data_IF_879537266549
#
_entry.id   IF_879537266549
#
_cell.length_a   1.000
_cell.length_b   1.000
_cell.length_c   1.000
_cell.angle_alpha   90.00
_cell.angle_beta   90.00
_cell.angle_gamma   90.00
#
_symmetry.space_group_name_H-M   'P 1'
#
loop_
_entity.id
_entity.type
_entity.pdbx_description
1 polymer ?
#
# COMPACT_ATOMS: atom_id res chain seq x y z
N UNK A 1 16.70 -3.11 5.37
CA UNK A 1 16.56 -4.85 6.66
C UNK A 1 15.25 -4.21 6.93
N UNK A 2 14.67 -5.49 6.66
CA UNK A 2 13.54 -5.75 7.03
C UNK A 2 12.86 -5.93 8.64
N UNK A 3 11.97 -5.38 9.63
CA UNK A 3 12.08 -4.97 10.65
C UNK A 3 11.71 -6.69 11.67
N UNK A 4 12.24 -7.60 12.15
CA UNK A 4 12.22 -8.70 12.69
C UNK A 4 11.09 -8.53 13.78
N UNK A 5 9.83 -7.30 14.09
CA UNK A 5 8.97 -7.60 15.03
C UNK A 5 7.32 -7.89 13.81
N UNK A 6 7.75 -8.15 12.52
CA UNK A 6 6.53 -8.64 11.56
C UNK A 6 6.66 -10.10 11.74
N UNK A 7 6.79 -11.23 12.23
CA UNK A 7 7.03 -12.80 12.20
C UNK A 7 5.56 -12.97 13.35
N UNK A 8 4.30 -12.77 12.31
CA UNK A 8 2.83 -13.01 13.32
C UNK A 8 1.62 -12.28 12.35
N UNK A 9 1.09 -12.83 11.63
CA UNK A 9 -0.75 -13.46 11.34
C UNK A 9 -0.45 -11.74 10.39
N UNK A 10 -0.27 -11.73 9.10
CA UNK A 10 -0.89 -11.49 7.99
C UNK A 10 0.06 -10.02 7.51
N UNK A 11 0.87 -10.40 6.85
CA UNK A 11 1.67 -9.77 5.69
C UNK A 11 1.34 -9.67 4.75
N UNK A 12 1.08 -8.98 3.82
CA UNK A 12 0.53 -9.14 2.29
C UNK A 12 1.84 -8.00 1.58
N UNK A 13 1.97 -8.53 0.40
CA UNK A 13 1.79 -7.67 -0.73
C UNK A 13 0.99 -7.44 -2.14
N UNK A 14 1.24 -6.51 -2.23
CA UNK A 14 0.02 -5.91 -3.32
C UNK A 14 0.35 -5.36 -4.33
N UNK A 15 -0.19 -5.14 -6.09
CA UNK A 15 -0.20 -3.67 -6.56
C UNK A 15 -0.82 -3.17 -6.73
N UNK A 16 -0.39 -2.31 -6.91
CA UNK A 16 -1.89 -1.17 -7.46
C UNK A 16 -0.93 0.24 -7.65
N UNK A 17 -2.05 1.75 -7.48
CA UNK A 17 -1.56 2.93 -7.74
C UNK A 17 -2.04 3.21 -7.19
N UNK A 18 -1.59 4.80 -6.54
CA UNK A 18 -2.09 6.39 -6.15
C UNK A 18 -3.45 6.87 -6.90
N UNK A 19 -4.93 6.87 -6.01
CA UNK A 19 -5.60 7.51 -7.02
C UNK A 19 -5.46 9.08 -7.38
N UNK A 20 -5.10 9.49 -6.89
CA UNK A 20 -4.49 11.33 -7.39
C UNK A 20 -4.18 11.07 -8.61
N UNK A 21 -3.33 10.03 -9.28
CA UNK A 21 -2.60 10.02 -10.77
C UNK A 21 -3.94 10.65 -11.35
N UNK A 22 -4.50 11.08 -12.27
CA UNK A 22 -5.52 11.95 -13.19
C UNK A 22 -5.55 11.30 -14.09
N UNK A 23 -4.59 11.01 -14.68
CA UNK A 23 -3.99 10.71 -16.41
C UNK A 23 -3.81 9.11 -16.33
N UNK A 24 -4.54 8.50 -17.06
CA UNK A 24 -4.97 7.04 -17.04
C UNK A 24 -3.58 6.63 -17.96
N UNK A 25 -2.51 7.54 -18.64
CA UNK A 25 -1.37 6.92 -19.62
C UNK A 25 -0.43 6.73 -18.80
N UNK A 26 -0.24 7.35 -17.23
CA UNK A 26 0.95 6.71 -16.94
C UNK A 26 1.15 6.42 -15.09
N UNK A 27 0.22 5.21 -14.98
CA UNK A 27 -0.16 4.86 -13.64
C UNK A 27 0.54 4.23 -13.20
N UNK A 28 1.90 4.85 -12.71
CA UNK A 28 2.98 3.63 -11.92
C UNK A 28 2.62 2.89 -11.40
N UNK A 29 2.39 1.65 -11.30
CA UNK A 29 2.10 0.83 -10.50
C UNK A 29 3.16 0.44 -9.10
N UNK A 30 2.85 0.48 -8.92
CA UNK A 30 3.33 0.22 -6.77
C UNK A 30 3.30 -0.81 -6.26
N UNK A 31 4.75 -1.36 -5.86
CA UNK A 31 4.02 -2.98 -5.01
C UNK A 31 3.84 -2.24 -3.39
N UNK A 32 3.25 -2.67 -2.78
CA UNK A 32 2.50 -2.06 -1.59
C UNK A 32 3.18 -3.10 -0.95
N UNK A 33 3.29 -3.14 0.78
CA UNK A 33 3.77 -3.69 1.83
C UNK A 33 2.63 -3.75 3.09
N UNK A 34 1.89 -4.28 3.31
CA UNK A 34 1.06 -4.36 4.39
C UNK A 34 1.18 -5.42 5.59
N UNK A 35 1.09 -4.87 6.67
CA UNK A 35 1.09 -5.70 7.32
C UNK A 35 -0.13 -5.58 8.65
N UNK A 36 -0.38 -6.88 9.54
CA UNK A 36 -1.50 -6.54 10.58
C UNK A 36 -0.39 -6.21 11.73
N UNK A 37 -0.52 -4.78 12.54
CA UNK A 37 0.42 -4.74 13.56
C UNK A 37 -0.70 -4.79 15.12
N UNK A 38 -0.10 -4.53 16.40
CA UNK A 38 -0.90 -4.90 17.37
C UNK A 38 -2.57 -4.66 18.01
N UNK A 39 -2.74 -3.40 17.18
CA UNK A 39 -3.68 -2.96 17.23
C UNK A 39 -5.28 -3.77 16.44
N UNK A 40 -4.59 -4.63 15.50
CA UNK A 40 -5.26 -6.07 14.99
C UNK A 40 -5.75 -5.27 13.84
N UNK A 41 -5.54 -3.71 13.05
CA UNK A 41 -5.96 -3.06 11.96
C UNK A 41 -4.95 -3.69 10.45
N UNK A 42 -4.61 -3.54 9.61
CA UNK A 42 -4.33 -2.95 8.24
C UNK A 42 -3.66 -1.86 8.57
N UNK A 43 -2.03 -2.06 8.40
CA UNK A 43 -1.28 -0.62 7.90
C UNK A 43 -0.62 -1.02 6.79
N UNK A 44 -0.47 0.08 5.87
CA UNK A 44 0.45 0.63 4.84
C UNK A 44 2.29 0.66 5.78
N UNK A 45 3.11 -0.20 5.41
CA UNK A 45 4.55 -0.42 5.69
C UNK A 45 5.41 0.15 4.79
N UNK A 46 5.37 0.14 3.80
CA UNK A 46 6.06 0.45 2.25
C UNK A 46 5.52 0.60 1.48
N UNK A 47 6.21 1.27 0.45
CA UNK A 47 5.60 0.44 -1.13
C UNK A 47 6.91 1.04 -2.18
N UNK A 48 7.00 0.03 -3.03
CA UNK A 48 8.33 0.41 -4.44
C UNK A 48 7.85 0.54 -5.15
N UNK A 49 7.86 2.01 -5.93
CA UNK A 49 7.64 1.94 -7.64
C UNK A 49 8.40 0.63 -8.08
N UNK A 50 7.31 0.14 -9.34
CA UNK A 50 8.28 -0.79 -10.32
C UNK A 50 8.31 0.08 -11.33
N UNK A 51 7.85 0.79 -12.58
CA UNK A 51 8.29 1.39 -13.12
C UNK A 51 9.54 1.64 -13.90
N UNK A 52 10.37 1.51 -12.93
CA UNK A 52 11.53 2.30 -13.15
C UNK A 52 13.06 1.92 -12.40
N UNK A 53 12.80 0.47 -11.98
CA UNK A 53 13.76 -0.49 -11.25
C UNK A 53 15.28 -1.02 -12.55
N UNK A 54 14.57 -0.68 -13.75
CA UNK A 54 15.73 -1.43 -14.91
C UNK A 54 16.66 0.04 -15.09
N UNK A 55 16.36 1.14 -14.74
CA UNK A 55 16.84 2.20 -15.12
C UNK A 55 17.74 3.34 -14.13
N UNK A 56 17.20 3.07 -12.55
CA UNK A 56 17.47 4.16 -12.13
C UNK A 56 17.97 3.48 -10.52
N UNK A 57 18.87 4.07 -9.93
CA UNK A 57 19.46 3.14 -8.73
C UNK A 57 18.84 3.82 -7.35
N UNK A 58 18.20 4.77 -7.04
CA UNK A 58 17.38 5.97 -6.66
C UNK A 58 16.19 5.86 -6.66
N UNK A 59 15.16 4.69 -6.74
CA UNK A 59 13.81 5.35 -6.47
C UNK A 59 13.56 4.99 -4.78
N UNK A 60 13.03 6.19 -4.91
CA UNK A 60 12.60 6.00 -3.41
C UNK A 60 11.84 4.94 -2.75
N UNK A 61 12.14 4.06 -2.10
CA UNK A 61 11.73 2.65 -0.95
C UNK A 61 10.88 3.66 0.09
N UNK A 62 9.61 3.43 0.13
CA UNK A 62 9.24 3.87 1.17
C UNK A 62 9.50 2.92 2.18
N UNK A 63 9.80 2.83 3.49
CA UNK A 63 9.73 1.84 4.43
C UNK A 63 9.16 2.73 5.91
N UNK A 64 8.03 2.19 6.36
CA UNK A 64 7.63 2.43 7.70
C UNK A 64 6.05 2.69 7.95
N UNK A 65 5.64 2.64 8.82
CA UNK A 65 3.85 2.60 9.23
C UNK A 65 3.66 4.11 8.75
N UNK A 66 3.20 3.94 7.50
CA UNK A 66 2.17 5.05 6.37
C UNK A 66 1.10 5.43 6.74
N UNK A 67 0.08 4.51 7.92
CA UNK A 67 -0.79 4.24 8.53
C UNK A 67 -1.69 3.73 8.15
N UNK A 68 -2.93 3.57 8.93
CA UNK A 68 -4.31 2.53 8.69
C UNK A 68 -4.66 2.58 7.64
N UNK A 69 -4.92 1.08 7.09
CA UNK A 69 -5.76 0.99 5.95
C UNK A 69 -7.67 0.65 6.27
N UNK A 70 -8.35 1.59 5.55
CA UNK A 70 -9.47 1.11 5.46
C UNK A 70 -9.85 0.41 4.12
N UNK A 71 -10.25 -0.53 4.53
CA UNK A 71 -10.86 -1.64 3.10
C UNK A 71 -12.23 -1.41 2.73
N UNK A 72 -12.42 -1.48 1.28
CA UNK A 72 -13.72 -1.79 0.81
C UNK A 72 -15.12 -2.08 1.70
N UNK A 73 -16.47 -1.49 1.96
CA UNK A 73 -17.14 -2.19 2.83
C UNK A 73 -17.84 -3.46 2.62
N UNK A 74 -17.10 -3.85 1.27
CA UNK A 74 -17.49 -5.71 1.18
C UNK A 74 -16.40 -6.59 1.25
N UNK A 75 -15.21 -5.96 2.25
CA UNK A 75 -14.00 -6.65 1.54
C UNK A 75 -13.57 -7.13 3.58
N UNK A 76 -13.27 -8.14 3.89
CA UNK A 76 -12.57 -8.43 5.15
C UNK A 76 -10.84 -8.34 5.40
N UNK A 77 -10.13 -8.74 4.43
CA UNK A 77 -8.81 -8.77 4.30
C UNK A 77 -8.50 -8.20 2.80
N UNK A 78 -7.11 -8.14 2.74
CA UNK A 78 -6.68 -7.49 1.57
C UNK A 78 -6.66 -8.72 0.45
N UNK A 79 -6.68 -9.92 0.60
CA UNK A 79 -6.58 -11.37 0.58
C UNK A 79 -8.11 -11.16 -1.10
N UNK A 80 -9.02 -10.86 -0.16
CA UNK A 80 -10.35 -10.37 -0.99
C UNK A 80 -10.09 -9.48 -1.98
N UNK A 81 -9.20 -8.20 -1.82
CA UNK A 81 -9.43 -7.70 -2.75
C UNK A 81 -9.10 -7.82 -4.36
N UNK A 82 -10.10 -7.59 -5.30
CA UNK A 82 -10.35 -7.31 -6.69
C UNK A 82 -9.58 -6.21 -7.68
N UNK A 83 -9.53 -6.41 -8.63
CA UNK A 83 -8.83 -5.48 -9.46
C UNK A 83 -9.74 -4.25 -9.53
N UNK A 84 -9.40 -3.04 -9.48
CA UNK A 84 -10.00 -2.37 -9.27
C UNK A 84 -10.53 -1.35 -8.07
N UNK A 85 -10.74 -2.47 -6.72
CA UNK A 85 -11.01 -2.25 -5.60
C UNK A 85 -10.23 -0.86 -4.66
N UNK A 86 -10.84 -0.02 -4.34
CA UNK A 86 -9.90 1.05 -3.88
C UNK A 86 -9.87 0.80 -1.63
N UNK A 87 -8.73 1.14 -1.66
CA UNK A 87 -8.55 1.34 -0.18
C UNK A 87 -8.10 2.43 0.48
N UNK A 88 -8.16 2.92 1.47
CA UNK A 88 -7.99 4.23 2.10
C UNK A 88 -6.99 4.07 3.09
N UNK A 89 -6.34 4.63 2.64
CA UNK A 89 -4.70 5.31 3.69
C UNK A 89 -4.99 6.49 4.51
N UNK A 90 -5.20 6.04 5.72
CA UNK A 90 -5.68 7.04 7.18
C UNK A 90 -4.00 7.10 7.82
N UNK A 91 -2.92 8.24 7.58
CA UNK A 91 -2.39 8.41 7.89
C UNK A 91 -1.95 8.70 9.53
N UNK A 92 -1.28 8.05 10.08
CA UNK A 92 -0.95 8.57 11.85
C UNK A 92 -0.35 10.13 12.05
N UNK A 93 0.06 10.54 11.21
CA UNK A 93 0.62 12.11 11.38
C UNK A 93 -0.47 13.04 11.45
N UNK A 94 -0.07 13.80 12.40
CA UNK A 94 -1.36 15.19 12.30
C UNK A 94 -1.11 15.98 10.85
N UNK A 95 -2.19 16.52 10.23
CA UNK A 95 -2.01 17.26 8.96
C UNK A 95 -2.26 16.94 8.00
N UNK A 96 -1.87 15.54 7.81
CA UNK A 96 -1.50 13.96 6.86
C UNK A 96 -2.74 13.89 6.38
N UNK A 97 -3.34 14.58 5.14
CA UNK A 97 -4.70 14.10 4.80
C UNK A 97 -4.87 12.61 4.16
N UNK A 98 -6.08 11.44 4.45
CA UNK A 98 -6.38 10.38 3.61
C UNK A 98 -6.33 10.36 2.45
N UNK A 99 -5.56 9.65 2.14
CA UNK A 99 -5.43 8.80 0.12
C UNK A 99 -6.14 7.66 -0.17
N UNK A 100 -5.66 7.41 -1.15
CA UNK A 100 -6.09 6.23 -1.57
C UNK A 100 -5.35 5.49 -2.62
N UNK A 101 -5.35 4.16 -2.66
CA UNK A 101 -4.83 3.17 -3.34
C UNK A 101 -5.76 2.26 -4.07
N UNK A 102 -5.58 2.31 -5.39
CA UNK A 102 -6.26 1.10 -6.44
C UNK A 102 -5.42 0.15 -6.21
N UNK A 103 -6.20 -1.11 -5.69
CA UNK A 103 -5.89 -2.67 -6.18
C UNK A 103 -5.32 -2.75 -7.59
N UNK A 104 -4.13 -3.01 -7.92
CA UNK A 104 -4.60 -3.78 -9.67
C UNK A 104 -3.91 -5.46 -9.46
N UNK A 105 -4.56 -5.95 -10.52
CA UNK A 105 -4.02 -7.34 -10.36
C UNK A 105 -3.07 -7.65 -11.25
N UNK A 106 -1.97 -7.53 -11.50
CA UNK A 106 -1.22 -7.55 -13.05
C UNK A 106 -0.18 -8.77 -12.41
#
# INVERSE_FOLDING_TARGET
MVNPNLKGNGWHEFHGYFSSQSNTEERECNRFSVGRLKDNQYHLLGYTPQSLRIYFSSNEESSGDHGVIILPENKKSIADLVQGDELTVTPQEDGTKPYKITFDRF
#
